data_IF_516549013156
#
_entry.id   IF_516549013156
#
_cell.length_a   1.000
_cell.length_b   1.000
_cell.length_c   1.000
_cell.angle_alpha   90.00
_cell.angle_beta   90.00
_cell.angle_gamma   90.00
#
_symmetry.space_group_name_H-M   'P 1'
#
loop_
_entity.id
_entity.type
_entity.pdbx_description
1 polymer ?
#
# COMPACT_ATOMS: atom_id res chain seq x y z
N UNK A 1 -20.39 -7.41 -27.92
CA UNK A 1 -19.34 -8.01 -26.61
C UNK A 1 -19.17 -9.53 -27.15
N UNK A 2 -17.80 -10.03 -27.51
CA UNK A 2 -17.81 -11.19 -27.99
C UNK A 2 -18.09 -11.89 -26.51
N UNK A 3 -18.22 -12.71 -26.49
CA UNK A 3 -18.37 -13.96 -25.30
C UNK A 3 -17.27 -14.67 -25.59
N UNK A 4 -16.00 -14.52 -24.51
CA UNK A 4 -15.06 -15.80 -24.57
C UNK A 4 -15.58 -17.51 -24.25
N UNK A 5 -15.00 -17.62 -25.26
CA UNK A 5 -15.17 -19.50 -25.10
C UNK A 5 -14.27 -20.06 -24.32
N UNK A 6 -14.61 -21.10 -23.95
CA UNK A 6 -13.38 -22.37 -23.78
C UNK A 6 -14.33 -23.67 -23.62
N UNK A 7 -13.14 -24.50 -24.00
CA UNK A 7 -13.55 -25.91 -23.32
C UNK A 7 -14.17 -26.49 -22.65
N UNK A 8 -16.15 -26.76 -22.49
CA UNK A 8 -16.43 -27.13 -21.23
C UNK A 8 -16.31 -28.87 -20.84
N UNK A 9 -15.69 -29.63 -19.98
CA UNK A 9 -15.81 -31.11 -19.83
C UNK A 9 -16.90 -31.97 -19.88
N UNK A 10 -17.99 -31.12 -19.35
CA UNK A 10 -18.99 -31.30 -18.79
C UNK A 10 -20.07 -31.85 -20.38
N UNK A 11 -20.23 -30.54 -20.99
CA UNK A 11 -20.54 -30.63 -22.46
C UNK A 11 -19.69 -31.13 -22.99
N UNK A 12 -18.25 -31.35 -23.48
CA UNK A 12 -17.21 -31.63 -24.51
C UNK A 12 -17.79 -30.98 -25.70
N UNK A 13 -17.36 -29.71 -25.62
CA UNK A 13 -17.49 -28.80 -26.49
C UNK A 13 -17.11 -27.69 -26.24
N UNK A 14 -16.96 -26.44 -26.96
CA UNK A 14 -16.30 -24.83 -26.85
C UNK A 14 -17.66 -24.54 -26.91
N UNK A 15 -17.57 -23.81 -25.30
CA UNK A 15 -18.80 -23.16 -24.52
C UNK A 15 -18.51 -21.64 -24.33
N UNK A 16 -19.28 -20.86 -24.41
CA UNK A 16 -19.48 -19.88 -23.17
C UNK A 16 -19.50 -20.30 -22.61
N UNK A 17 -18.77 -18.95 -21.57
CA UNK A 17 -18.87 -19.14 -20.17
C UNK A 17 -18.89 -17.60 -19.57
N UNK A 18 -19.39 -17.50 -18.51
CA UNK A 18 -19.76 -16.61 -17.41
C UNK A 18 -18.33 -16.74 -16.00
N UNK A 19 -18.48 -15.16 -15.78
CA UNK A 19 -17.75 -15.41 -14.50
C UNK A 19 -18.35 -15.26 -13.42
N UNK A 20 -18.34 -16.01 -12.10
CA UNK A 20 -19.19 -16.19 -10.62
C UNK A 20 -18.24 -16.04 -9.84
N UNK A 21 -18.85 -15.40 -8.59
CA UNK A 21 -18.22 -15.75 -7.16
C UNK A 21 -18.77 -16.28 -6.49
N UNK A 22 -17.38 -17.31 -6.16
CA UNK A 22 -17.71 -18.77 -5.37
C UNK A 22 -17.36 -18.61 -4.48
N UNK A 23 -18.16 -19.30 -3.41
CA UNK A 23 -17.15 -19.41 -1.80
C UNK A 23 -16.39 -20.80 -1.87
N UNK A 24 -15.75 -21.14 -1.51
CA UNK A 24 -14.69 -22.22 -0.89
C UNK A 24 -13.99 -22.74 -0.12
N UNK A 25 -14.22 -23.60 0.44
CA UNK A 25 -13.26 -23.88 1.75
C UNK A 25 -12.10 -24.84 1.47
N UNK A 26 -10.87 -24.18 1.83
CA UNK A 26 -9.79 -25.35 2.14
C UNK A 26 -9.26 -25.47 3.04
N UNK A 27 -7.99 -26.22 3.46
CA UNK A 27 -7.50 -26.37 5.02
C UNK A 27 -6.19 -25.62 4.41
N UNK A 28 -5.65 -24.96 5.04
CA UNK A 28 -4.45 -24.31 5.03
C UNK A 28 -3.98 -24.08 6.37
N UNK A 29 -2.73 -24.61 6.46
CA UNK A 29 -1.89 -25.28 7.92
C UNK A 29 -2.78 -25.84 9.05
N UNK A 30 -4.12 -26.60 8.76
CA UNK A 30 -4.66 -27.13 9.39
C UNK A 30 -5.79 -26.61 10.22
N UNK A 31 -5.96 -25.29 9.33
CA UNK A 31 -7.03 -24.50 9.94
C UNK A 31 -8.06 -24.56 8.34
N UNK A 32 -9.48 -24.44 8.71
CA UNK A 32 -10.84 -24.65 7.44
C UNK A 32 -10.78 -23.44 7.19
N UNK A 33 -10.36 -22.60 6.30
CA UNK A 33 -10.56 -21.27 5.78
C UNK A 33 -11.34 -21.41 5.05
N UNK A 34 -12.85 -20.34 4.41
CA UNK A 34 -13.50 -19.92 3.58
C UNK A 34 -13.12 -18.84 2.62
N UNK A 35 -12.90 -18.49 1.62
CA UNK A 35 -12.56 -17.94 0.72
C UNK A 35 -13.74 -17.72 -0.93
N UNK A 36 -13.65 -16.27 -1.19
CA UNK A 36 -14.62 -15.84 -2.46
C UNK A 36 -13.28 -15.86 -3.38
N UNK A 37 -13.61 -16.75 -4.40
CA UNK A 37 -12.88 -17.01 -5.70
C UNK A 37 -13.97 -16.73 -6.92
N UNK A 38 -13.29 -16.15 -7.91
CA UNK A 38 -14.03 -16.41 -9.11
C UNK A 38 -13.73 -17.65 -9.98
N UNK A 39 -15.09 -18.15 -10.79
CA UNK A 39 -15.11 -19.19 -11.26
C UNK A 39 -15.47 -19.02 -12.71
N UNK A 40 -15.40 -19.24 -13.75
CA UNK A 40 -15.71 -19.83 -15.09
C UNK A 40 -16.56 -20.68 -14.22
N UNK A 41 -18.11 -19.88 -15.19
CA UNK A 41 -19.30 -21.32 -15.34
C UNK A 41 -20.02 -21.02 -16.36
N UNK A 42 -20.30 -22.48 -17.10
CA UNK A 42 -20.61 -22.92 -18.43
C UNK A 42 -22.24 -22.18 -18.41
N UNK A 43 -21.98 -21.13 -19.85
CA UNK A 43 -23.57 -20.35 -19.88
C UNK A 43 -25.07 -21.79 -20.39
N UNK A 44 -24.21 -22.84 -20.78
CA UNK A 44 -24.65 -24.05 -21.45
C UNK A 44 -25.49 -25.22 -20.03
N UNK A 45 -24.14 -25.60 -19.05
CA UNK A 45 -24.73 -26.49 -18.52
C UNK A 45 -24.79 -26.62 -16.93
N UNK A 46 -23.98 -25.03 -16.64
CA UNK A 46 -23.88 -24.31 -15.42
C UNK A 46 -22.59 -25.17 -14.60
N UNK A 47 -21.65 -25.67 -15.08
CA UNK A 47 -20.94 -26.68 -14.93
C UNK A 47 -19.30 -25.48 -14.48
N UNK A 48 -18.61 -26.15 -13.81
CA UNK A 48 -17.14 -25.42 -13.70
C UNK A 48 -16.28 -25.33 -14.96
N UNK A 49 -15.90 -24.50 -15.46
CA UNK A 49 -14.74 -24.48 -16.46
C UNK A 49 -13.63 -24.00 -15.71
N UNK A 50 -12.26 -24.58 -16.59
CA UNK A 50 -11.27 -24.68 -16.29
C UNK A 50 -10.75 -23.74 -17.58
N UNK A 51 -10.70 -22.27 -17.08
CA UNK A 51 -9.92 -21.46 -18.19
C UNK A 51 -9.00 -20.59 -17.79
N UNK A 52 -7.85 -21.26 -18.54
CA UNK A 52 -6.04 -20.36 -18.57
C UNK A 52 -6.46 -18.89 -18.02
N UNK A 53 -5.71 -18.58 -16.85
CA UNK A 53 -5.77 -17.62 -16.17
C UNK A 53 -6.68 -17.04 -15.13
N UNK A 54 -7.59 -17.70 -15.27
CA UNK A 54 -9.08 -18.12 -14.08
C UNK A 54 -7.92 -18.78 -12.69
N UNK A 55 -7.72 -19.97 -13.11
CA UNK A 55 -6.75 -20.44 -11.98
C UNK A 55 -5.65 -19.56 -11.23
N UNK A 56 -5.14 -19.05 -12.09
CA UNK A 56 -3.76 -18.25 -11.79
C UNK A 56 -4.44 -16.55 -10.72
N UNK A 57 -5.45 -16.18 -11.26
CA UNK A 57 -6.66 -15.08 -10.34
C UNK A 57 -6.79 -15.79 -8.84
N UNK A 58 -7.60 -17.09 -9.04
CA UNK A 58 -7.61 -17.78 -7.72
C UNK A 58 -7.12 -18.44 -6.76
N UNK A 59 -5.36 -18.47 -7.53
CA UNK A 59 -4.49 -18.08 -6.33
C UNK A 59 -4.76 -17.32 -5.45
N UNK A 60 -3.97 -15.95 -6.06
CA UNK A 60 -4.28 -14.87 -6.28
C UNK A 60 -5.55 -14.46 -5.27
N UNK A 61 -6.91 -14.52 -5.33
CA UNK A 61 -7.30 -14.01 -4.46
C UNK A 61 -7.68 -14.82 -3.47
N UNK A 62 -7.11 -15.90 -3.12
CA UNK A 62 -6.95 -16.69 -1.95
C UNK A 62 -5.66 -16.23 -1.15
N UNK A 63 -4.40 -15.99 -1.49
CA UNK A 63 -3.43 -15.23 -1.00
C UNK A 63 -3.68 -14.31 -0.74
N UNK A 64 -4.91 -13.08 -0.89
CA UNK A 64 -4.74 -11.43 -0.83
C UNK A 64 -5.44 -11.75 0.80
N UNK A 65 -6.72 -12.91 0.54
CA UNK A 65 -7.52 -12.87 1.72
C UNK A 65 -7.06 -13.74 2.77
N UNK A 66 -6.61 -14.46 3.02
CA UNK A 66 -5.54 -15.12 3.58
C UNK A 66 -4.88 -14.38 4.57
N UNK A 67 -3.53 -13.68 3.67
CA UNK A 67 -3.12 -12.44 4.25
C UNK A 67 -4.06 -11.70 5.14
N UNK A 68 -4.97 -11.25 4.34
CA UNK A 68 -6.33 -10.20 5.51
C UNK A 68 -6.58 -10.85 6.61
N UNK A 69 -7.36 -11.92 6.58
CA UNK A 69 -7.80 -12.92 7.26
C UNK A 69 -6.44 -12.75 8.87
N UNK A 70 -5.07 -13.35 8.39
CA UNK A 70 -4.29 -13.64 9.36
C UNK A 70 -3.78 -12.17 9.88
N UNK A 71 -4.02 -11.09 9.44
CA UNK A 71 -3.74 -9.44 9.81
C UNK A 71 -2.00 -9.63 9.32
N UNK A 72 -1.76 -10.09 7.93
CA UNK A 72 -0.41 -10.21 7.75
C UNK A 72 -0.36 -9.65 6.59
N UNK A 73 1.38 -8.27 6.08
CA UNK A 73 0.66 -7.48 5.27
C UNK A 73 0.57 -7.97 3.63
N UNK A 74 0.35 -7.23 2.93
CA UNK A 74 0.16 -7.64 1.32
C UNK A 74 1.81 -7.96 0.36
N UNK A 75 1.33 -8.38 -0.88
CA UNK A 75 2.70 -7.81 -2.16
C UNK A 75 2.19 -6.31 -1.75
N UNK A 76 1.60 -5.95 -2.11
CA UNK A 76 0.97 -4.06 -2.35
C UNK A 76 1.75 -3.46 -1.25
N UNK A 77 1.80 -4.04 -0.31
CA UNK A 77 2.22 -3.08 1.02
C UNK A 77 3.77 -2.95 0.98
N UNK A 78 4.63 -4.41 0.50
CA UNK A 78 6.04 -4.23 0.87
C UNK A 78 6.14 -3.59 -0.95
N UNK A 79 5.42 -3.48 -2.08
CA UNK A 79 5.76 -2.65 -3.44
C UNK A 79 5.61 -1.11 -2.64
N UNK A 80 4.59 -1.04 -2.25
CA UNK A 80 4.60 0.81 -1.35
C UNK A 80 5.50 0.81 -0.48
N UNK A 81 5.97 0.26 -0.01
CA UNK A 81 7.33 0.30 1.28
C UNK A 81 8.57 0.56 0.35
N UNK A 82 8.81 0.03 -0.65
CA UNK A 82 10.09 0.11 -1.55
C UNK A 82 9.84 1.40 -2.55
N UNK A 83 9.09 1.73 -2.55
CA UNK A 83 8.57 3.09 -3.75
C UNK A 83 8.72 4.26 -2.59
N UNK A 84 7.92 4.31 -1.53
CA UNK A 84 8.06 5.37 -0.57
C UNK A 84 9.56 5.60 -0.12
N UNK A 85 10.50 4.71 0.22
CA UNK A 85 11.64 4.77 0.42
C UNK A 85 12.94 4.65 -0.56
N UNK A 86 12.06 4.89 -1.90
CA UNK A 86 13.25 4.30 -3.13
C UNK A 86 14.52 3.54 -2.74
N UNK A 87 13.83 2.10 -2.38
CA UNK A 87 15.06 0.93 -1.81
C UNK A 87 14.59 -0.22 -2.12
N UNK A 88 15.53 -1.07 -2.85
CA UNK A 88 15.37 -2.06 -3.53
C UNK A 88 15.48 -3.60 -2.82
N UNK A 89 14.65 -4.04 -3.49
CA UNK A 89 14.62 -5.45 -2.43
C UNK A 89 15.62 -6.17 -1.06
N UNK A 90 16.90 -6.54 -2.03
CA UNK A 90 17.90 -6.63 -1.19
C UNK A 90 18.44 -5.63 0.04
N UNK A 91 18.55 -4.46 -0.22
CA UNK A 91 18.86 -3.70 0.95
C UNK A 91 17.42 -3.33 2.13
N UNK A 92 16.15 -3.09 1.34
CA UNK A 92 15.65 -3.55 1.87
C UNK A 92 15.30 -4.63 2.71
N UNK A 93 15.43 -6.02 2.57
CA UNK A 93 15.76 -6.99 3.37
C UNK A 93 16.98 -6.85 4.73
N UNK A 94 17.98 -6.69 4.23
CA UNK A 94 18.83 -6.34 5.15
C UNK A 94 18.52 -5.00 5.92
N UNK A 95 18.21 -4.11 5.66
CA UNK A 95 17.65 -2.30 6.56
C UNK A 95 16.44 -3.21 7.66
N UNK A 96 15.41 -4.13 7.42
CA UNK A 96 14.30 -4.46 8.42
C UNK A 96 15.04 -5.54 9.11
N UNK A 97 16.19 -5.85 9.13
CA UNK A 97 17.00 -6.77 9.77
C UNK A 97 16.93 -8.26 9.25
N UNK A 98 16.18 -8.82 7.84
CA UNK A 98 15.66 -9.90 7.31
C UNK A 98 16.90 -10.34 6.70
N UNK A 99 16.89 -11.81 6.03
CA UNK A 99 18.31 -12.26 5.24
C UNK A 99 17.46 -11.48 3.72
N UNK A 100 18.57 -11.34 3.32
CA UNK A 100 19.05 -10.58 1.95
C UNK A 100 17.69 -10.74 0.99
N UNK A 101 18.13 -12.11 1.10
CA UNK A 101 16.24 -12.60 -0.44
C UNK A 101 14.81 -12.40 -0.09
N UNK A 102 14.73 -11.88 1.37
CA UNK A 102 13.52 -12.21 2.30
C UNK A 102 12.55 -11.41 1.32
N UNK A 103 12.95 -10.49 0.97
CA UNK A 103 12.03 -9.35 0.20
C UNK A 103 11.40 -9.69 -1.31
N UNK A 104 12.41 -10.56 -1.60
CA UNK A 104 12.32 -10.96 -2.80
C UNK A 104 11.50 -12.33 -2.99
N UNK A 105 11.55 -13.18 -1.80
CA UNK A 105 10.62 -14.62 -1.62
C UNK A 105 8.96 -13.68 -1.41
N UNK A 106 9.30 -12.78 -0.82
CA UNK A 106 7.50 -12.29 -0.44
C UNK A 106 7.05 -11.49 -1.66
N UNK A 107 7.90 -10.92 -2.48
CA UNK A 107 7.15 -10.61 -3.77
C UNK A 107 7.07 -12.21 -4.73
N UNK A 108 7.47 -12.91 -4.38
CA UNK A 108 7.17 -14.06 -5.56
C UNK A 108 6.26 -14.68 -4.88
N UNK A 109 5.20 -14.49 -3.95
CA UNK A 109 4.39 -15.22 -3.29
C UNK A 109 4.41 -16.13 -1.93
N UNK A 110 5.88 -15.63 -0.85
CA UNK A 110 5.87 -16.56 0.14
C UNK A 110 5.20 -16.03 1.05
N UNK A 111 4.57 -16.25 1.89
CA UNK A 111 3.72 -15.62 3.02
C UNK A 111 4.70 -15.14 4.08
N UNK A 112 4.91 -14.24 4.71
CA UNK A 112 5.77 -13.56 5.74
C UNK A 112 4.66 -14.14 7.08
N UNK A 113 5.64 -14.23 7.99
CA UNK A 113 5.43 -14.20 9.64
C UNK A 113 4.67 -13.41 9.81
N UNK A 114 3.68 -13.28 11.36
CA UNK A 114 3.52 -11.85 11.64
C UNK A 114 4.29 -10.92 12.15
N UNK A 115 5.51 -11.51 12.81
CA UNK A 115 6.69 -10.66 13.39
C UNK A 115 7.33 -10.13 12.49
N UNK A 116 7.33 -10.09 10.85
CA UNK A 116 7.94 -9.74 9.66
C UNK A 116 7.27 -8.70 9.33
N UNK A 117 5.65 -9.05 9.26
CA UNK A 117 4.43 -8.58 8.74
C UNK A 117 4.37 -7.12 9.10
N UNK A 118 4.42 -6.74 10.78
CA UNK A 118 4.66 -6.21 11.66
C UNK A 118 5.43 -4.90 11.65
N UNK A 119 6.97 -5.48 11.64
CA UNK A 119 8.12 -4.52 11.26
C UNK A 119 8.06 -4.10 10.06
N UNK A 120 7.20 -4.55 8.82
CA UNK A 120 7.06 -4.17 7.46
C UNK A 120 6.07 -2.85 7.41
N UNK A 121 5.01 -3.10 8.08
CA UNK A 121 3.59 -2.64 8.97
C UNK A 121 4.64 -1.02 9.72
N UNK A 122 5.12 -1.40 10.36
CA UNK A 122 5.62 -0.10 10.91
C UNK A 122 6.40 1.05 10.31
N UNK A 123 7.45 0.00 9.45
CA UNK A 123 7.79 1.00 8.41
C UNK A 123 7.23 2.00 7.63
N UNK A 124 5.97 0.86 6.96
CA UNK A 124 5.01 1.82 6.35
C UNK A 124 4.26 2.73 6.80
N UNK A 125 4.19 2.70 8.47
CA UNK A 125 3.64 3.84 8.93
C UNK A 125 4.27 4.20 9.54
N UNK A 126 5.40 4.68 9.61
CA UNK A 126 6.35 5.45 10.58
C UNK A 126 8.12 5.71 9.37
N UNK A 127 7.96 6.90 9.04
CA UNK A 127 9.69 7.31 8.53
C UNK A 127 10.61 7.65 9.33
N UNK A 128 10.30 8.02 11.07
CA UNK A 128 11.12 7.55 12.12
C UNK A 128 11.80 6.21 12.17
N UNK A 129 10.58 5.43 12.01
CA UNK A 129 11.11 4.05 12.25
C UNK A 129 11.99 3.13 11.28
N UNK A 130 12.01 3.95 10.18
CA UNK A 130 12.17 3.27 8.76
C UNK A 130 13.33 4.17 9.04
N UNK A 131 14.14 5.62 9.61
CA UNK A 131 14.77 5.86 9.82
C UNK A 131 16.30 5.64 11.00
N UNK A 132 15.66 5.11 11.69
CA UNK A 132 16.20 3.74 12.99
C UNK A 132 16.84 2.68 12.22
N UNK A 133 15.90 1.93 11.50
CA UNK A 133 16.29 1.05 11.02
C UNK A 133 17.62 0.91 9.98
N UNK A 134 17.50 2.16 8.99
CA UNK A 134 18.12 2.64 8.20
C UNK A 134 19.83 2.72 9.17
N UNK A 135 19.76 3.44 10.30
CA UNK A 135 21.13 3.75 10.90
C UNK A 135 21.35 2.43 11.41
N UNK A 136 20.84 2.03 12.00
CA UNK A 136 20.88 0.45 12.90
C UNK A 136 21.66 -0.75 11.87
N UNK A 137 21.11 -0.88 10.61
CA UNK A 137 22.11 -1.40 9.23
C UNK A 137 23.18 -0.52 8.47
N UNK A 138 23.73 0.45 9.05
CA UNK A 138 23.97 1.05 7.68
C UNK A 138 25.14 0.74 7.12
N UNK A 139 26.10 0.06 8.30
CA UNK A 139 27.35 -1.05 7.63
C UNK A 139 26.75 -2.32 6.92
N UNK A 140 25.68 -2.63 6.70
CA UNK A 140 25.43 -3.38 5.86
C UNK A 140 24.93 -3.44 4.38
N UNK A 141 24.79 -2.05 4.36
CA UNK A 141 23.90 -1.81 2.90
C UNK A 141 24.58 -0.77 1.81
N UNK A 142 24.78 -1.01 0.76
CA UNK A 142 25.39 -0.09 -0.03
C UNK A 142 25.17 1.13 0.15
N UNK A 143 26.32 2.26 0.56
CA UNK A 143 26.31 3.77 0.46
C UNK A 143 25.33 4.50 -0.38
N UNK A 144 25.08 4.28 -1.66
CA UNK A 144 24.32 4.80 -2.67
C UNK A 144 22.61 4.31 -2.50
N UNK A 145 22.73 3.33 -1.80
CA UNK A 145 20.89 2.64 -1.67
C UNK A 145 20.87 3.48 -0.04
N UNK A 146 21.40 3.44 0.87
CA UNK A 146 21.52 4.33 2.28
C UNK A 146 21.29 5.57 2.06
N UNK A 147 22.20 6.57 1.30
CA UNK A 147 21.85 7.70 0.74
C UNK A 147 20.73 7.96 0.57
N UNK A 148 20.53 7.25 -0.55
CA UNK A 148 18.43 7.71 -1.54
C UNK A 148 17.90 7.18 -0.15
N UNK A 149 17.83 6.47 0.42
CA UNK A 149 16.55 6.43 0.59
C UNK A 149 16.82 7.22 2.24
N UNK A 150 17.65 7.27 2.84
CA UNK A 150 17.58 8.26 4.36
C UNK A 150 17.04 9.51 3.28
N UNK A 151 17.52 10.19 2.12
CA UNK A 151 17.20 11.66 1.85
C UNK A 151 15.40 11.54 1.52
N UNK A 152 14.96 10.39 0.84
CA UNK A 152 13.40 10.11 0.63
C UNK A 152 13.19 9.83 2.69
N UNK A 153 13.32 9.11 3.54
CA UNK A 153 12.96 9.61 5.15
C UNK A 153 12.58 10.61 5.52
N UNK A 154 14.06 11.67 4.85
CA UNK A 154 14.05 13.10 5.22
C UNK A 154 12.93 13.88 4.78
N UNK A 155 12.45 13.62 3.67
CA UNK A 155 11.92 14.54 3.02
C UNK A 155 10.35 14.05 3.31
N UNK A 156 9.91 12.88 3.81
CA UNK A 156 9.00 12.04 4.73
C UNK A 156 8.69 13.26 5.81
N UNK A 157 9.26 12.67 6.52
CA UNK A 157 9.71 13.40 8.28
C UNK A 157 9.05 15.06 7.87
N UNK A 158 10.15 15.93 7.06
CA UNK A 158 9.34 16.96 6.37
C UNK A 158 8.03 17.09 6.09
N UNK A 159 7.33 16.42 5.21
CA UNK A 159 5.66 16.62 5.01
C UNK A 159 5.22 16.19 6.22
N UNK A 160 5.26 14.96 7.20
CA UNK A 160 4.52 14.93 8.00
C UNK A 160 4.30 16.11 9.44
N UNK A 161 5.83 17.03 9.44
CA UNK A 161 6.21 18.31 10.32
C UNK A 161 5.05 19.22 9.61
N UNK A 162 4.90 19.20 8.31
CA UNK A 162 3.85 20.41 7.29
C UNK A 162 2.75 20.07 7.52
N UNK A 163 2.62 18.75 7.86
CA UNK A 163 1.34 17.97 7.44
C UNK A 163 0.45 18.34 8.93
N UNK A 164 1.00 17.70 9.89
CA UNK A 164 0.65 18.12 11.50
C UNK A 164 0.31 19.60 12.02
N UNK A 165 1.29 20.51 11.72
CA UNK A 165 1.34 22.24 11.66
C UNK A 165 -0.35 22.47 10.66
N UNK A 166 -0.45 22.11 9.45
CA UNK A 166 -1.33 22.66 8.84
C UNK A 166 -2.94 22.11 9.60
N UNK A 167 -2.58 20.43 10.01
CA UNK A 167 -3.89 20.06 10.57
C UNK A 167 -4.34 20.61 11.90
N UNK A 168 -3.48 20.87 12.45
CA UNK A 168 -3.44 21.84 14.07
C UNK A 168 -4.43 23.18 13.66
N UNK A 169 -4.15 23.73 12.44
CA UNK A 169 -4.58 24.86 11.90
C UNK A 169 -5.57 24.63 11.48
N UNK A 170 -5.82 24.23 10.70
CA UNK A 170 -7.12 23.33 10.24
C UNK A 170 -8.57 23.25 11.51
N UNK A 171 -7.94 22.26 12.26
CA UNK A 171 -8.88 22.05 13.07
C UNK A 171 -9.21 23.05 14.13
N UNK A 172 -8.11 24.11 14.86
CA UNK A 172 -8.72 25.38 14.85
C UNK A 172 -9.88 26.17 14.26
N UNK A 173 -9.62 26.22 13.03
CA UNK A 173 -10.57 26.84 12.51
C UNK A 173 -11.72 26.27 12.01
N UNK A 174 -11.81 24.70 12.08
CA UNK A 174 -13.28 23.95 12.16
C UNK A 174 -13.65 24.35 13.65
N UNK A 175 -13.03 24.52 14.94
CA UNK A 175 -13.02 24.60 16.05
C UNK A 175 -13.91 26.34 16.44
N UNK A 176 -13.37 26.94 15.76
CA UNK A 176 -13.94 28.51 15.55
C UNK A 176 -15.18 28.79 14.94
N UNK A 177 -15.52 28.29 13.73
CA UNK A 177 -15.83 28.20 13.05
C UNK A 177 -17.12 27.36 12.91
N UNK A 178 -18.54 27.67 12.55
CA UNK A 178 -19.47 26.48 12.43
C UNK A 178 -19.57 26.00 11.23
N UNK A 179 -19.61 26.97 9.71
CA UNK A 179 -19.10 26.56 8.16
C UNK A 179 -17.97 26.74 7.81
N UNK A 180 -17.42 26.02 6.99
CA UNK A 180 -15.89 26.22 6.69
C UNK A 180 -15.82 26.16 4.78
N UNK A 181 -16.43 26.84 4.08
CA UNK A 181 -16.14 26.11 2.59
C UNK A 181 -14.65 25.54 2.12
N UNK A 182 -14.37 24.87 1.25
CA UNK A 182 -13.26 24.84 0.84
C UNK A 182 -12.49 26.03 0.24
N UNK A 183 -13.03 27.08 -0.01
CA UNK A 183 -12.53 28.48 -0.83
C UNK A 183 -12.22 28.92 0.70
N UNK A 184 -13.14 29.14 1.04
CA UNK A 184 -12.72 30.11 2.69
C UNK A 184 -11.37 29.61 3.61
N UNK A 185 -11.09 28.50 3.10
CA UNK A 185 -10.55 27.72 4.39
C UNK A 185 -8.96 27.81 3.55
N UNK A 186 -8.68 27.62 2.09
CA UNK A 186 -7.70 28.33 1.11
C UNK A 186 -7.82 29.63 1.51
N UNK A 187 -7.94 29.91 1.41
CA UNK A 187 -8.45 31.64 1.76
C UNK A 187 -7.21 31.84 3.23
N UNK A 188 -8.25 31.55 4.25
CA UNK A 188 -7.28 31.57 5.57
C UNK A 188 -6.02 30.94 5.96
N UNK A 189 -6.01 29.66 5.00
CA UNK A 189 -4.11 28.96 5.49
C UNK A 189 -3.38 30.10 4.79
N UNK A 190 -4.13 30.72 3.50
CA UNK A 190 -3.37 31.87 2.87
C UNK A 190 -2.86 33.15 3.39
N UNK A 191 -3.89 33.64 4.38
CA UNK A 191 -3.55 34.91 5.09
C UNK A 191 -2.60 34.43 6.31
N UNK A 192 -3.20 33.28 7.16
CA UNK A 192 -2.07 32.66 8.44
C UNK A 192 -0.72 32.99 7.97
N UNK A 193 -0.29 32.37 6.28
CA UNK A 193 0.93 31.90 5.97
C UNK A 193 1.35 33.80 5.78
N UNK A 194 0.45 34.44 5.93
CA UNK A 194 1.15 35.60 5.13
C UNK A 194 1.46 36.48 6.70
N UNK A 195 0.59 36.10 7.36
CA UNK A 195 0.50 36.66 8.95
C UNK A 195 1.49 36.20 10.12
N UNK A 196 2.03 34.76 9.81
CA UNK A 196 3.22 34.15 10.14
C UNK A 196 4.36 35.27 9.67
N UNK A 197 4.42 35.45 8.55
CA UNK A 197 5.85 35.88 7.55
C UNK A 197 5.78 37.15 7.82
N UNK A 198 4.95 37.83 8.69
CA UNK A 198 4.93 39.69 9.21
C UNK A 198 5.63 39.44 10.43
N UNK A 199 5.13 38.70 11.10
CA UNK A 199 5.32 38.80 12.96
C UNK A 199 6.18 38.01 13.04
N UNK A 200 6.79 36.57 12.72
CA UNK A 200 7.74 36.05 12.65
C UNK A 200 8.80 35.45 12.09
N UNK A 201 8.96 36.37 10.93
CA UNK A 201 9.98 36.49 9.84
C UNK A 201 10.27 35.03 9.07
N UNK A 202 8.97 34.39 9.13
CA UNK A 202 9.07 32.85 8.84
C UNK A 202 7.77 32.41 8.34
N UNK A 203 7.74 31.45 7.69
CA UNK A 203 6.29 31.09 7.23
C UNK A 203 5.91 29.62 8.14
N UNK A 204 4.76 29.79 8.25
CA UNK A 204 3.75 29.03 9.41
C UNK A 204 3.65 27.51 8.77
N UNK A 205 3.79 27.40 6.94
CA UNK A 205 3.75 25.99 6.21
C UNK A 205 5.08 26.23 5.46
N UNK A 206 6.15 25.22 5.59
CA UNK A 206 6.83 25.33 5.01
C UNK A 206 6.60 24.79 3.19
N UNK A 207 6.89 25.52 2.14
CA UNK A 207 6.91 24.68 1.02
C UNK A 207 4.84 25.20 0.01
N UNK A 208 4.07 25.85 0.86
CA UNK A 208 3.32 25.97 0.64
C UNK A 208 3.02 27.12 -0.52
N UNK A 209 4.28 28.05 -0.46
CA UNK A 209 3.95 28.93 -1.59
C UNK A 209 4.48 29.07 -2.86
N UNK A 210 5.07 27.91 -3.21
CA UNK A 210 5.38 27.70 -4.43
C UNK A 210 4.31 26.91 -5.50
N UNK A 211 3.70 25.69 -4.93
CA UNK A 211 2.55 25.27 -6.06
C UNK A 211 1.06 25.52 -6.33
N UNK A 212 0.58 26.51 -4.99
CA UNK A 212 -0.73 26.47 -4.89
C UNK A 212 -1.71 27.69 -5.59
N UNK A 213 -0.34 28.42 -6.48
CA UNK A 213 -1.05 29.91 -8.02
C UNK A 213 -0.71 29.37 -9.32
N UNK A 214 -0.87 28.36 -9.73
CA UNK A 214 -0.76 27.93 -11.12
C UNK A 214 -1.91 26.83 -10.74
N UNK A 215 -2.87 26.79 -11.40
CA UNK A 215 -4.19 26.41 -11.28
C UNK A 215 -5.18 26.93 -11.44
#
# INVERSE_FOLDING_TARGET
>A
MQRETDFCVECREMSSYSLQKRCVTKNIRGENLTFEITCAVCDTCGGFMSVPGIIDLNVHEIDEQYRKLKGLVSIEDIHTLMELYNIGKAPLSIVLGFGEITITRYLLGQVPSKEYSNIIRNALSSPVYMEQKLLENKDRVALAAFKKSMNRVSELKNMFIISNKMIGVISYIFEKLDEVTPLMLQKLLYYIQGLSFVLNGREMFDGFTKRSIVG
#
